data_IF_232198260623
#
_entry.id   IF_232198260623
#
_cell.length_a   1.000
_cell.length_b   1.000
_cell.length_c   1.000
_cell.angle_alpha   90.00
_cell.angle_beta   90.00
_cell.angle_gamma   90.00
#
_symmetry.space_group_name_H-M   'P 1'
#
loop_
_entity.id
_entity.type
_entity.pdbx_description
1 polymer ?
#
# COMPACT_ATOMS: atom_id res chain seq x y z
N UNK A 1 -42.02 -24.81 -10.27
CA UNK A 1 -42.02 -22.95 -9.66
C UNK A 1 -41.54 -22.81 -8.16
N UNK A 2 -40.22 -24.37 -8.33
CA UNK A 2 -39.50 -24.17 -7.41
C UNK A 2 -38.15 -22.99 -7.42
N UNK A 3 -37.72 -23.38 -8.89
CA UNK A 3 -36.44 -22.74 -9.73
C UNK A 3 -36.53 -21.92 -9.87
N UNK A 4 -37.92 -20.29 -9.43
CA UNK A 4 -38.27 -19.37 -9.61
C UNK A 4 -38.18 -18.75 -7.90
N UNK A 5 -38.39 -19.28 -7.07
CA UNK A 5 -38.21 -18.69 -5.97
C UNK A 5 -37.10 -19.07 -5.17
N UNK A 6 -36.02 -20.07 -5.65
CA UNK A 6 -34.46 -19.57 -5.04
C UNK A 6 -34.50 -18.46 -5.97
N UNK A 7 -34.33 -17.94 -7.13
CA UNK A 7 -33.89 -17.34 -8.10
C UNK A 7 -34.28 -15.67 -7.09
N UNK A 8 -35.77 -15.45 -6.98
CA UNK A 8 -36.29 -14.45 -5.83
C UNK A 8 -35.69 -14.51 -4.59
N UNK A 9 -35.37 -15.18 -4.31
CA UNK A 9 -34.83 -15.01 -2.77
C UNK A 9 -33.04 -14.50 -2.78
N UNK A 10 -32.87 -14.95 -3.94
CA UNK A 10 -31.18 -14.99 -3.76
C UNK A 10 -31.02 -13.38 -4.09
N UNK A 11 -31.78 -12.89 -5.18
CA UNK A 11 -32.00 -11.49 -5.53
C UNK A 11 -32.43 -10.85 -4.65
N UNK A 12 -33.42 -11.04 -4.16
CA UNK A 12 -34.05 -10.34 -2.93
C UNK A 12 -32.73 -10.48 -1.38
N UNK A 13 -32.02 -11.45 -1.16
CA UNK A 13 -31.33 -10.87 -0.01
C UNK A 13 -29.94 -10.31 -0.52
N UNK A 14 -29.34 -10.35 -2.15
CA UNK A 14 -28.43 -9.05 -2.59
C UNK A 14 -28.91 -8.18 -2.20
N UNK A 15 -30.01 -7.71 -2.54
CA UNK A 15 -30.68 -6.31 -2.84
C UNK A 15 -30.56 -6.21 -1.25
N UNK A 16 -31.54 -6.51 -0.46
CA UNK A 16 -31.36 -6.42 1.13
C UNK A 16 -30.09 -6.03 1.56
N UNK A 17 -28.92 -6.81 1.44
CA UNK A 17 -28.13 -6.62 1.92
C UNK A 17 -27.37 -5.46 1.80
N UNK A 18 -27.39 -4.68 0.25
CA UNK A 18 -27.16 -3.78 -0.23
C UNK A 18 -27.70 -2.43 0.40
N UNK A 19 -29.10 -2.91 -0.04
CA UNK A 19 -30.00 -2.00 0.74
C UNK A 19 -29.96 -1.03 2.44
N UNK A 20 -29.88 -2.03 3.18
CA UNK A 20 -29.19 -2.40 4.51
C UNK A 20 -28.18 -1.32 4.35
N UNK A 21 -26.64 -1.82 3.85
CA UNK A 21 -25.54 -1.05 3.64
C UNK A 21 -25.49 0.63 3.41
N UNK A 22 -26.22 0.90 2.54
CA UNK A 22 -26.54 2.15 2.07
C UNK A 22 -27.38 3.14 3.11
N UNK A 23 -28.82 1.89 3.76
CA UNK A 23 -29.22 2.95 4.52
C UNK A 23 -28.77 3.22 5.74
N UNK A 24 -27.72 2.48 6.58
CA UNK A 24 -26.81 2.13 7.72
C UNK A 24 -26.20 3.39 7.61
N UNK A 25 -25.62 3.67 6.58
CA UNK A 25 -24.25 5.04 6.05
C UNK A 25 -25.29 5.85 6.20
N UNK A 26 -26.38 6.09 5.17
CA UNK A 26 -27.08 7.63 5.47
C UNK A 26 -27.63 7.71 6.90
N UNK A 27 -27.99 6.49 7.37
CA UNK A 27 -28.78 7.10 9.15
C UNK A 27 -27.27 7.69 10.23
N UNK A 28 -26.31 6.53 9.58
CA UNK A 28 -25.14 6.91 10.38
C UNK A 28 -24.43 8.95 10.54
N UNK A 29 -24.49 9.25 8.89
CA UNK A 29 -24.46 10.67 8.67
C UNK A 29 -25.33 10.98 8.85
N UNK A 30 -26.34 11.11 8.73
CA UNK A 30 -27.60 12.04 9.58
C UNK A 30 -27.54 12.12 10.66
N UNK A 31 -27.24 11.05 11.89
CA UNK A 31 -26.84 11.43 13.34
C UNK A 31 -25.74 11.72 13.33
N UNK A 32 -24.98 11.91 12.96
CA UNK A 32 -23.63 12.78 13.19
C UNK A 32 -23.86 14.32 12.59
N UNK A 33 -24.93 14.85 11.54
CA UNK A 33 -25.26 16.13 11.62
C UNK A 33 -26.01 16.53 12.75
N UNK A 34 -27.20 15.59 12.94
CA UNK A 34 -28.39 15.98 14.02
C UNK A 34 -27.87 16.54 15.67
N UNK A 35 -26.47 15.36 16.12
CA UNK A 35 -26.09 15.17 17.13
C UNK A 35 -25.34 16.45 17.41
N UNK A 36 -25.25 17.17 16.18
CA UNK A 36 -25.15 18.77 16.75
C UNK A 36 -23.56 18.91 16.88
N UNK A 37 -22.40 17.69 17.00
CA UNK A 37 -21.00 17.43 17.67
C UNK A 37 -19.48 18.40 17.08
N UNK A 38 -20.07 19.52 17.44
CA UNK A 38 -18.90 20.52 17.21
C UNK A 38 -18.06 20.39 15.92
N UNK A 39 -18.35 20.64 14.65
CA UNK A 39 -17.01 20.11 13.60
C UNK A 39 -15.80 20.86 13.91
N UNK A 40 -15.95 21.92 15.26
CA UNK A 40 -14.54 22.33 16.11
C UNK A 40 -13.71 21.45 16.55
N UNK A 41 -13.91 20.56 17.30
CA UNK A 41 -13.28 19.48 17.38
C UNK A 41 -12.82 18.05 17.05
N UNK A 42 -13.48 17.70 15.68
CA UNK A 42 -12.22 17.70 14.62
C UNK A 42 -11.63 18.24 13.75
N UNK A 43 -11.56 19.29 13.74
CA UNK A 43 -10.80 20.34 12.92
C UNK A 43 -9.61 20.90 13.43
N UNK A 44 -9.74 20.73 15.01
CA UNK A 44 -8.78 20.77 15.65
C UNK A 44 -8.01 19.49 16.48
N UNK A 45 -6.57 19.45 15.94
CA UNK A 45 -5.73 17.76 16.50
C UNK A 45 -5.54 17.12 15.34
N UNK A 46 -4.57 17.01 14.83
CA UNK A 46 -3.84 16.35 14.11
C UNK A 46 -4.47 16.17 12.68
N UNK A 47 -3.96 17.19 11.66
CA UNK A 47 -2.95 16.64 10.78
C UNK A 47 -1.53 16.42 10.96
N UNK A 48 -2.08 15.33 11.72
CA UNK A 48 -0.78 14.81 11.48
C UNK A 48 -0.04 14.40 9.75
N UNK A 49 0.66 14.92 9.30
CA UNK A 49 1.33 15.18 7.79
C UNK A 49 1.82 13.87 8.17
N UNK A 50 0.80 12.27 8.41
CA UNK A 50 1.12 11.38 7.76
C UNK A 50 1.86 11.39 5.92
N UNK A 51 2.87 10.88 5.84
CA UNK A 51 4.14 11.42 4.88
C UNK A 51 2.44 10.68 3.64
N UNK A 52 2.09 11.26 2.35
CA UNK A 52 1.38 10.64 1.88
C UNK A 52 2.03 8.98 1.51
N UNK A 53 1.07 7.88 1.81
CA UNK A 53 1.55 6.80 1.77
C UNK A 53 2.31 6.60 0.20
N UNK A 54 1.80 7.00 -0.77
CA UNK A 54 2.32 7.48 -1.98
C UNK A 54 3.53 7.72 -2.11
N UNK A 55 4.18 8.59 -1.36
CA UNK A 55 5.50 9.45 -1.08
C UNK A 55 6.44 8.40 -0.87
N UNK A 56 5.91 7.33 0.00
CA UNK A 56 7.10 6.79 1.12
C UNK A 56 6.99 5.34 0.00
N UNK A 57 5.79 5.21 -0.59
CA UNK A 57 5.78 4.27 -1.81
C UNK A 57 6.97 4.39 -3.40
N UNK A 58 6.93 5.43 -3.66
CA UNK A 58 7.45 6.41 -4.62
C UNK A 58 9.22 6.06 -4.27
N UNK A 59 9.24 6.51 -3.34
CA UNK A 59 11.06 6.38 -2.65
C UNK A 59 11.34 5.18 -2.41
N UNK A 60 10.98 4.06 -1.99
CA UNK A 60 10.92 2.95 -1.67
C UNK A 60 11.37 1.92 -3.23
N UNK A 61 10.18 2.24 -4.56
CA UNK A 61 10.61 1.70 -5.75
C UNK A 61 12.13 2.81 -6.11
N UNK A 62 11.94 3.56 -6.01
CA UNK A 62 13.05 4.89 -6.45
C UNK A 62 14.43 3.75 -6.28
N UNK A 63 14.33 3.55 -4.94
CA UNK A 63 15.63 3.09 -4.63
C UNK A 63 15.88 1.69 -4.56
N UNK A 64 14.88 0.93 -4.67
CA UNK A 64 14.96 -0.40 -5.20
C UNK A 64 15.43 -0.96 -6.72
N UNK A 65 14.55 0.26 -7.13
CA UNK A 65 15.57 0.16 -8.76
C UNK A 65 17.18 0.69 -8.95
N UNK A 66 17.02 1.57 -8.38
CA UNK A 66 18.69 1.99 -8.20
C UNK A 66 19.78 0.80 -7.83
N UNK A 67 19.41 0.23 -6.79
CA UNK A 67 19.69 -0.83 -6.18
C UNK A 67 20.16 -2.27 -7.03
N UNK A 68 19.24 -2.17 -7.93
CA UNK A 68 19.14 -3.42 -8.72
C UNK A 68 20.03 -3.14 -9.86
N UNK A 69 20.44 -1.77 -10.64
CA UNK A 69 20.83 -1.30 -11.25
C UNK A 69 22.63 -1.11 -11.06
N UNK A 70 22.72 -0.58 -9.84
CA UNK A 70 23.83 -0.21 -9.11
C UNK A 70 24.40 -1.89 -8.58
N UNK A 71 23.62 -3.10 -8.77
CA UNK A 71 24.09 -4.17 -8.42
C UNK A 71 24.40 -4.90 -9.58
N UNK A 72 23.76 -4.89 -11.02
CA UNK A 72 24.28 -5.19 -12.11
C UNK A 72 25.56 -4.77 -12.42
N UNK A 73 25.46 -3.70 -12.20
CA UNK A 73 27.00 -3.47 -12.80
C UNK A 73 28.16 -3.37 -12.00
N UNK A 74 28.33 -3.89 -10.67
CA UNK A 74 29.12 -4.23 -9.55
C UNK A 74 29.06 -5.46 -9.90
N UNK A 75 28.11 -7.00 -9.97
CA UNK A 75 27.95 -7.79 -10.75
C UNK A 75 29.02 -8.23 -11.91
N UNK A 76 29.12 -6.98 -12.72
CA UNK A 76 29.54 -7.89 -13.77
C UNK A 76 31.25 -7.11 -13.82
N UNK A 77 31.35 -6.36 -12.87
CA UNK A 77 32.85 -5.93 -12.36
C UNK A 77 33.49 -7.18 -11.73
N UNK A 78 32.24 -7.67 -10.72
CA UNK A 78 33.09 -8.96 -9.86
C UNK A 78 33.37 -9.98 -10.65
N UNK A 79 32.29 -10.38 -11.30
CA UNK A 79 32.84 -11.35 -12.77
C UNK A 79 34.07 -11.31 -13.81
N UNK A 80 33.60 -10.35 -14.03
CA UNK A 80 34.98 -10.04 -15.04
C UNK A 80 36.46 -9.78 -14.16
N UNK A 81 36.41 -9.20 -13.12
CA UNK A 81 37.92 -9.28 -12.29
C UNK A 81 38.07 -10.13 -11.88
N UNK A 82 37.17 -10.01 -11.05
CA UNK A 82 37.61 -11.37 -9.48
C UNK A 82 36.65 -13.18 -10.11
N UNK A 83 36.76 -13.52 -11.63
CA UNK A 83 36.56 -14.43 -11.78
C UNK A 83 35.62 -14.90 -11.33
N UNK A 84 34.05 -14.70 -10.49
CA UNK A 84 33.38 -14.92 -9.43
C UNK A 84 32.12 -15.50 -10.39
N UNK A 85 31.70 -16.74 -10.07
CA UNK A 85 30.56 -17.59 -10.76
C UNK A 85 29.01 -16.57 -11.44
N UNK A 86 28.97 -16.65 -12.34
CA UNK A 86 27.92 -15.53 -12.60
C UNK A 86 27.12 -16.09 -12.21
N UNK A 87 26.57 -17.01 -11.53
CA UNK A 87 24.96 -17.62 -11.35
C UNK A 87 25.43 -16.91 -9.46
N UNK A 88 26.12 -16.90 -8.89
CA UNK A 88 26.08 -16.26 -7.82
C UNK A 88 26.54 -15.44 -7.55
N UNK A 89 27.40 -14.23 -8.39
CA UNK A 89 27.76 -12.50 -8.63
C UNK A 89 26.53 -11.91 -8.97
N UNK A 90 25.33 -12.12 -10.23
CA UNK A 90 24.68 -11.77 -10.06
C UNK A 90 23.26 -11.59 -9.41
N UNK A 91 23.10 -12.41 -8.75
CA UNK A 91 21.85 -12.37 -7.78
C UNK A 91 22.17 -12.25 -6.48
N UNK A 92 23.40 -12.24 -6.08
CA UNK A 92 24.34 -12.18 -4.73
C UNK A 92 24.22 -10.50 -4.96
N UNK A 93 24.56 -9.97 -6.12
CA UNK A 93 25.04 -8.39 -5.72
C UNK A 93 23.73 -7.96 -5.61
N UNK A 94 22.70 -8.38 -7.02
CA UNK A 94 21.59 -7.50 -7.04
C UNK A 94 20.70 -7.42 -5.50
N UNK A 95 20.43 -8.92 -5.15
CA UNK A 95 19.60 -8.54 -4.01
C UNK A 95 20.19 -8.21 -2.39
N UNK A 96 21.58 -7.97 -2.73
CA UNK A 96 22.28 -7.04 -1.40
C UNK A 96 21.88 -5.45 -1.84
N UNK A 97 22.09 -4.91 -3.01
CA UNK A 97 22.18 -3.85 -3.37
C UNK A 97 20.40 -3.67 -3.17
N UNK A 98 19.66 -4.02 -3.54
CA UNK A 98 18.08 -3.93 -3.81
C UNK A 98 17.98 -3.78 -2.09
N UNK A 99 18.06 -4.54 -1.51
CA UNK A 99 18.15 -5.01 0.08
C UNK A 99 18.26 -3.40 0.57
N UNK A 100 19.70 -3.51 0.64
CA UNK A 100 20.38 -2.01 1.41
C UNK A 100 19.65 -0.79 0.38
N UNK A 101 19.28 -0.46 -0.69
CA UNK A 101 18.35 0.34 -1.34
C UNK A 101 17.23 0.90 -0.62
N UNK A 102 16.10 -0.25 -0.70
CA UNK A 102 15.11 -0.53 0.20
C UNK A 102 15.44 -0.51 1.64
N UNK A 103 16.00 -0.60 2.50
CA UNK A 103 16.47 -0.20 4.12
C UNK A 103 16.72 1.22 4.09
N UNK A 104 17.56 1.77 3.74
CA UNK A 104 17.79 3.06 3.33
C UNK A 104 16.39 4.09 3.06
N UNK A 105 15.47 3.45 2.01
CA UNK A 105 14.41 4.24 1.94
C UNK A 105 13.08 4.01 3.03
N UNK A 106 13.39 2.68 3.56
CA UNK A 106 12.62 2.62 4.82
C UNK A 106 12.88 3.56 5.87
N UNK A 107 13.87 3.56 6.02
CA UNK A 107 14.50 5.02 7.44
C UNK A 107 14.27 6.06 6.46
N UNK A 108 14.98 6.48 5.45
CA UNK A 108 14.20 8.10 5.36
C UNK A 108 12.99 7.91 5.60
N UNK A 109 11.58 7.12 4.72
CA UNK A 109 10.44 6.89 5.18
C UNK A 109 9.89 7.41 6.52
N UNK A 110 10.98 6.57 7.46
CA UNK A 110 10.59 6.85 8.95
C UNK A 110 10.53 8.45 9.31
N UNK A 111 11.77 9.00 9.03
CA UNK A 111 11.87 10.43 9.02
C UNK A 111 10.98 11.84 8.37
N UNK A 112 9.95 11.02 7.67
CA UNK A 112 8.57 11.91 6.69
C UNK A 112 7.84 11.71 7.59
N UNK A 113 7.37 11.19 8.97
CA UNK A 113 6.56 11.18 9.47
C UNK A 113 6.84 12.46 10.95
#
# INVERSE_FOLDING_TARGET
>A
MEGVIVVAIIFGAIFGIIYLFITARHKERLSLIEKGADASIFYSTNKRKTAPIWKILILNISLLLIGVGVGIFLAGILHRNFNVDAEVAFPGTIFTLAGIGLFVGFNLSKNLD
#
